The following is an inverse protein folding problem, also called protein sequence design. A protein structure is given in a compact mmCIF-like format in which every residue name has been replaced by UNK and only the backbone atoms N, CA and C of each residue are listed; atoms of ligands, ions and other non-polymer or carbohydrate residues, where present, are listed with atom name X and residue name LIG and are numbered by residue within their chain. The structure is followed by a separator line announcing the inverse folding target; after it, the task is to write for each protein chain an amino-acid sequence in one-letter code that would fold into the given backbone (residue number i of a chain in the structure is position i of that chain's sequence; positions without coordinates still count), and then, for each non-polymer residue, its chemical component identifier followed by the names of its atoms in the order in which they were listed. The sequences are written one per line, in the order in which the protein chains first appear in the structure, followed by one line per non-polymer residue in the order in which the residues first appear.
data_IF_318474404003
#
_entry.id   IF_318474404003
#
_cell.length_a   1.000
_cell.length_b   1.000
_cell.length_c   1.000
_cell.angle_alpha   90.00
_cell.angle_beta   90.00
_cell.angle_gamma   90.00
#
_symmetry.space_group_name_H-M   'P 1'
#
loop_
_entity.id
_entity.type
_entity.pdbx_description
1 polymer ?
#
# COMPACT_ATOMS: atom_id res chain seq x y z
N UNK A 1 -52.31 34.18 -16.80
CA UNK A 1 -51.34 35.05 -17.28
C UNK A 1 -49.51 34.96 -16.87
N UNK A 2 -49.36 34.00 -18.14
CA UNK A 2 -48.11 34.44 -18.65
C UNK A 2 -46.41 35.27 -17.51
N UNK A 3 -46.09 33.68 -17.54
CA UNK A 3 -44.03 33.63 -17.55
C UNK A 3 -43.43 35.24 -17.37
N UNK A 4 -42.72 34.76 -16.40
CA UNK A 4 -40.87 35.23 -16.88
C UNK A 4 -40.03 34.25 -15.82
N UNK A 5 -39.58 33.12 -16.85
CA UNK A 5 -38.26 32.76 -16.29
C UNK A 5 -36.72 33.47 -15.98
N UNK A 6 -35.84 33.45 -15.79
CA UNK A 6 -34.73 33.98 -16.15
C UNK A 6 -33.96 32.98 -15.45
N UNK A 7 -33.18 32.37 -16.68
CA UNK A 7 -32.47 31.03 -16.76
C UNK A 7 -30.97 32.08 -16.86
N UNK A 8 -30.35 32.33 -15.75
CA UNK A 8 -28.46 32.93 -16.19
C UNK A 8 -28.17 32.17 -15.92
N UNK A 9 -27.40 31.50 -17.55
CA UNK A 9 -26.38 30.59 -17.57
C UNK A 9 -25.36 31.58 -17.92
N UNK A 10 -24.20 31.35 -16.73
CA UNK A 10 -22.79 31.62 -17.44
C UNK A 10 -21.91 30.64 -18.19
N UNK A 11 -21.89 31.51 -19.11
CA UNK A 11 -20.74 30.93 -20.31
C UNK A 11 -19.44 31.02 -19.81
N UNK A 12 -18.59 29.76 -20.46
CA UNK A 12 -17.18 29.67 -20.46
C UNK A 12 -16.77 30.04 -21.17
N UNK A 13 -15.92 30.94 -21.06
CA UNK A 13 -15.13 31.48 -22.11
C UNK A 13 -13.55 30.26 -22.12
N UNK A 14 -13.24 29.42 -22.73
CA UNK A 14 -12.34 28.64 -23.53
C UNK A 14 -11.21 29.66 -23.99
N UNK A 15 -9.97 29.91 -23.33
CA UNK A 15 -8.99 30.73 -24.56
C UNK A 15 -8.38 29.38 -24.88
N UNK A 16 -7.87 28.88 -25.98
CA UNK A 16 -7.14 29.04 -27.18
C UNK A 16 -5.79 29.38 -27.17
N UNK A 17 -4.99 29.20 -27.07
CA UNK A 17 -3.34 29.64 -28.03
C UNK A 17 -2.72 28.71 -28.04
N UNK A 18 -2.98 28.17 -29.35
CA UNK A 18 -1.95 28.17 -30.42
C UNK A 18 -1.50 28.94 -30.36
N UNK A 19 0.28 29.14 -30.94
CA UNK A 19 1.29 27.74 -30.84
C UNK A 19 2.22 28.44 -31.78
N UNK A 20 3.45 28.20 -31.70
CA UNK A 20 4.76 28.77 -32.61
C UNK A 20 5.70 27.64 -31.96
N UNK A 21 5.74 26.70 -33.04
CA UNK A 21 7.20 26.19 -33.06
C UNK A 21 8.56 26.84 -33.74
N UNK A 22 9.99 26.90 -32.63
CA UNK A 22 11.13 26.75 -32.58
C UNK A 22 12.02 25.66 -32.67
N UNK A 23 12.83 24.76 -33.81
CA UNK A 23 13.63 24.02 -33.93
C UNK A 23 15.29 24.59 -33.12
N UNK A 24 15.32 23.64 -32.31
CA UNK A 24 17.09 24.24 -31.33
C UNK A 24 17.13 22.63 -31.38
N UNK A 25 18.16 21.68 -31.29
CA UNK A 25 18.90 20.48 -30.44
C UNK A 25 19.66 20.77 -29.54
N UNK A 26 19.79 19.51 -28.98
CA UNK A 26 21.08 19.35 -28.11
C UNK A 26 20.83 19.44 -27.05
N UNK A 27 20.57 19.13 -26.18
CA UNK A 27 21.62 18.11 -24.88
C UNK A 27 20.47 17.30 -23.79
N UNK A 28 20.78 15.66 -23.75
CA UNK A 28 19.77 15.05 -22.83
C UNK A 28 20.81 14.96 -21.58
N UNK A 29 20.73 15.54 -20.45
CA UNK A 29 20.80 15.63 -18.93
C UNK A 29 19.68 15.16 -18.18
N UNK A 30 19.87 13.75 -17.80
CA UNK A 30 18.77 13.35 -16.88
C UNK A 30 18.63 14.07 -15.32
N UNK A 31 18.06 14.85 -14.99
CA UNK A 31 17.87 15.32 -14.07
C UNK A 31 16.57 15.03 -12.99
N UNK A 32 16.83 14.03 -12.40
CA UNK A 32 15.99 13.44 -11.26
C UNK A 32 15.04 14.68 -10.66
N UNK A 33 13.62 14.91 -11.38
CA UNK A 33 12.71 15.51 -10.94
C UNK A 33 12.38 15.33 -8.91
N UNK A 34 12.47 16.32 -8.55
CA UNK A 34 12.61 16.53 -7.34
C UNK A 34 10.74 17.24 -7.11
N UNK A 35 9.71 16.41 -7.15
CA UNK A 35 8.60 16.98 -7.05
C UNK A 35 8.48 18.14 -5.72
N UNK A 36 8.80 18.83 -5.98
CA UNK A 36 8.81 20.12 -5.00
C UNK A 36 7.33 20.98 -5.11
N UNK A 37 6.18 20.74 -4.71
CA UNK A 37 5.31 21.43 -4.47
C UNK A 37 5.18 22.82 -3.91
N UNK A 38 5.56 23.37 -4.88
CA UNK A 38 5.46 25.14 -4.51
C UNK A 38 4.18 25.63 -3.42
N UNK A 39 4.30 25.45 -2.15
CA UNK A 39 3.36 25.48 -1.47
C UNK A 39 4.10 27.23 -1.28
N UNK A 40 2.88 28.09 -1.54
CA UNK A 40 3.26 29.57 -1.96
C UNK A 40 3.22 29.97 0.07
N UNK A 41 3.99 30.88 0.10
CA UNK A 41 4.45 31.29 0.85
C UNK A 41 3.69 32.11 1.47
N UNK A 42 2.83 31.98 2.44
CA UNK A 42 1.67 33.18 3.16
C UNK A 42 2.00 34.16 4.25
N UNK A 43 3.48 33.96 4.77
CA UNK A 43 4.06 34.52 5.87
C UNK A 43 3.65 33.78 7.08
N UNK A 44 2.63 33.32 7.36
CA UNK A 44 2.18 32.89 8.58
C UNK A 44 3.20 31.42 9.13
N UNK A 45 3.11 31.72 10.41
CA UNK A 45 4.03 31.01 11.60
C UNK A 45 2.70 30.93 12.41
N UNK A 46 2.56 29.62 13.09
CA UNK A 46 1.57 29.29 13.79
C UNK A 46 0.84 28.46 13.89
N UNK A 47 -0.26 27.83 14.27
CA UNK A 47 -1.15 26.90 14.55
C UNK A 47 -2.57 27.32 13.65
N UNK A 48 -2.55 27.07 12.48
CA UNK A 48 -4.46 27.32 12.01
C UNK A 48 -5.03 25.77 12.21
N UNK A 49 -6.45 26.72 12.65
CA UNK A 49 -7.89 25.78 13.32
C UNK A 49 -8.86 25.49 12.79
N UNK A 50 -8.95 24.53 12.12
CA UNK A 50 -10.20 24.28 10.97
C UNK A 50 -11.29 23.88 12.19
N UNK A 51 -12.26 23.87 11.79
CA UNK A 51 -13.78 23.73 12.48
C UNK A 51 -14.65 23.30 11.25
N UNK A 52 -15.82 22.25 11.66
CA UNK A 52 -16.61 22.01 11.02
C UNK A 52 -18.39 22.24 11.53
N UNK A 53 -18.58 23.42 11.23
CA UNK A 53 -19.63 24.29 12.34
C UNK A 53 -18.96 24.67 12.88
N UNK A 54 -19.34 24.13 14.72
CA UNK A 54 -18.74 24.61 15.57
C UNK A 54 -17.77 23.72 16.33
N UNK A 55 -17.82 22.58 15.69
CA UNK A 55 -16.50 21.67 16.08
C UNK A 55 -15.43 21.72 15.72
N UNK A 56 -14.58 21.75 16.16
CA UNK A 56 -12.58 21.73 15.88
C UNK A 56 -12.13 20.31 14.99
N UNK A 57 -12.11 20.29 13.62
CA UNK A 57 -11.62 18.99 13.02
C UNK A 57 -10.43 18.95 12.78
N UNK A 58 -9.33 20.01 12.83
CA UNK A 58 -8.01 19.82 12.88
C UNK A 58 -6.98 21.20 12.96
N UNK A 59 -6.15 21.03 13.75
CA UNK A 59 -4.68 21.64 13.85
C UNK A 59 -3.81 21.67 12.56
N UNK A 60 -3.18 22.34 12.47
CA UNK A 60 -2.21 22.26 11.51
C UNK A 60 -1.11 23.63 11.52
N UNK A 61 0.14 23.11 12.05
CA UNK A 61 1.53 23.98 12.47
C UNK A 61 1.76 24.11 11.24
N UNK A 62 1.95 25.60 10.92
CA UNK A 62 2.64 26.19 10.18
C UNK A 62 4.29 27.04 10.57
N UNK A 63 5.06 26.91 9.39
CA UNK A 63 6.39 27.97 9.36
C UNK A 63 6.48 28.38 7.74
N UNK A 64 6.32 29.54 7.81
CA UNK A 64 6.62 30.26 6.78
C UNK A 64 5.57 30.45 5.88
N UNK A 65 4.08 29.66 5.75
CA UNK A 65 3.60 29.46 5.22
C UNK A 65 3.44 27.36 4.76
N UNK A 66 4.33 26.71 5.41
CA UNK A 66 5.18 25.55 5.04
C UNK A 66 4.70 24.89 5.86
N UNK A 67 3.82 23.56 6.02
CA UNK A 67 3.35 22.46 7.17
C UNK A 67 4.89 22.36 7.70
N UNK A 68 5.02 22.57 9.26
CA UNK A 68 6.14 22.13 10.29
C UNK A 68 5.55 21.64 11.15
N UNK A 69 5.92 20.63 11.82
CA UNK A 69 5.47 20.29 12.78
C UNK A 69 4.39 19.37 12.99
N UNK A 70 3.41 19.27 14.35
CA UNK A 70 2.60 18.06 14.58
C UNK A 70 1.11 18.76 13.59
N UNK A 71 1.13 17.75 13.30
CA UNK A 71 -0.73 18.19 12.99
C UNK A 71 -1.81 17.26 13.11
N UNK A 72 -2.86 17.68 13.99
CA UNK A 72 -4.00 16.69 14.57
C UNK A 72 -5.08 16.75 14.05
N UNK A 73 -5.73 15.92 13.93
CA UNK A 73 -7.13 15.66 13.82
C UNK A 73 -8.01 15.24 14.83
N UNK A 74 -9.04 15.58 14.99
CA UNK A 74 -9.94 15.17 15.96
C UNK A 74 -11.16 14.42 16.13
N UNK A 75 -11.56 13.60 16.38
CA UNK A 75 -13.11 12.82 16.76
C UNK A 75 -14.25 13.66 16.78
N UNK A 76 -15.35 13.26 16.57
CA UNK A 76 -16.58 14.80 16.65
C UNK A 76 -16.84 15.01 18.12
N UNK A 77 -16.40 14.53 19.24
CA UNK A 77 -16.35 14.75 20.61
C UNK A 77 -15.53 15.39 20.95
N UNK A 78 -14.12 15.54 19.94
CA UNK A 78 -13.57 16.41 20.49
C UNK A 78 -11.76 15.79 20.64
N UNK A 79 -12.17 14.48 21.01
CA UNK A 79 -10.93 13.56 21.35
C UNK A 79 -9.74 13.70 20.39
N UNK A 80 -8.39 13.51 20.23
CA UNK A 80 -7.81 12.83 19.60
C UNK A 80 -7.82 12.18 18.18
N UNK A 81 -7.78 12.37 17.49
CA UNK A 81 -8.28 11.01 16.54
C UNK A 81 -6.77 10.41 15.69
N UNK A 82 -5.60 11.47 15.46
CA UNK A 82 -4.73 11.20 14.40
C UNK A 82 -3.84 12.74 14.30
N UNK A 83 -2.34 11.81 14.65
CA UNK A 83 -1.66 12.89 14.25
C UNK A 83 -0.50 12.58 13.00
N UNK A 84 -0.18 13.41 12.52
CA UNK A 84 0.78 13.64 11.67
C UNK A 84 1.86 14.78 11.77
N UNK A 85 3.51 14.58 11.23
CA UNK A 85 4.82 14.80 12.07
C UNK A 85 5.04 15.65 10.72
N UNK A 86 5.23 16.42 10.71
CA UNK A 86 5.86 17.54 8.87
C UNK A 86 6.84 18.14 9.35
N UNK A 87 8.19 17.90 8.09
CA UNK A 87 9.28 18.68 7.81
C UNK A 87 9.07 19.43 6.39
N UNK A 88 9.20 20.59 6.72
CA UNK A 88 9.16 21.14 5.14
C UNK A 88 7.92 21.03 4.10
N UNK A 89 6.77 20.62 4.67
CA UNK A 89 5.94 20.90 3.92
C UNK A 89 5.05 18.73 4.05
N UNK A 90 6.14 18.05 4.08
CA UNK A 90 6.42 16.48 3.80
C UNK A 90 5.59 15.78 5.24
N UNK A 91 5.15 14.99 4.71
CA UNK A 91 5.24 13.88 6.47
C UNK A 91 6.59 13.24 6.41
N UNK A 92 6.84 13.63 7.69
CA UNK A 92 8.22 13.15 8.51
C UNK A 92 8.15 12.16 9.80
N UNK A 93 9.40 11.71 10.02
CA UNK A 93 9.17 10.48 11.73
C UNK A 93 8.08 10.02 11.58
N UNK A 94 6.74 10.74 11.92
CA UNK A 94 5.99 9.11 12.31
C UNK A 94 3.92 10.00 12.44
N UNK A 95 3.42 9.05 11.76
CA UNK A 95 1.44 9.10 11.67
C UNK A 95 0.99 8.53 13.31
N UNK A 96 0.32 9.30 13.78
CA UNK A 96 -0.09 8.14 14.94
C UNK A 96 -1.44 8.02 14.61
N UNK A 97 -2.41 7.06 15.26
CA UNK A 97 -3.76 7.13 15.12
C UNK A 97 -4.10 6.43 16.56
N UNK A 98 -5.38 6.90 17.42
CA UNK A 98 -5.75 6.90 18.91
C UNK A 98 -7.30 6.15 19.06
N UNK A 99 -6.87 5.39 19.78
CA UNK A 99 -8.94 5.14 19.93
C UNK A 99 -9.50 6.46 20.87
N UNK A 100 -10.75 6.36 20.83
CA UNK A 100 -11.61 7.25 21.03
C UNK A 100 -11.14 7.95 22.47
N UNK A 101 -10.54 6.93 23.60
CA UNK A 101 -9.91 6.92 24.43
C UNK A 101 -8.73 7.41 24.86
N UNK A 102 -7.71 7.77 23.93
CA UNK A 102 -6.47 8.49 24.00
C UNK A 102 -5.82 7.63 23.84
N UNK A 103 -5.67 6.40 23.62
CA UNK A 103 -4.07 5.45 23.93
C UNK A 103 -3.74 5.30 22.42
N UNK A 104 -2.68 4.96 21.70
CA UNK A 104 -2.45 4.96 20.48
C UNK A 104 -3.17 3.52 19.93
N UNK A 105 -3.58 3.43 18.71
CA UNK A 105 -3.55 2.13 17.78
C UNK A 105 -3.07 2.24 16.95
N UNK A 106 -2.28 2.87 16.18
CA UNK A 106 -1.33 2.61 15.49
C UNK A 106 -0.48 3.73 15.17
N UNK A 107 0.91 3.42 15.13
CA UNK A 107 2.09 4.29 14.82
C UNK A 107 2.59 3.67 13.26
N UNK A 108 3.08 4.78 12.70
CA UNK A 108 3.58 4.46 11.37
C UNK A 108 4.74 5.29 10.96
N UNK A 109 5.48 4.50 10.59
CA UNK A 109 7.35 5.48 10.52
C UNK A 109 6.91 6.16 9.32
N UNK A 110 7.13 7.27 8.63
CA UNK A 110 6.86 8.01 7.52
C UNK A 110 8.10 8.67 6.83
N UNK A 111 8.57 9.12 5.74
CA UNK A 111 9.95 9.39 5.20
C UNK A 111 9.13 10.20 4.02
N UNK A 112 9.53 11.40 3.78
CA UNK A 112 8.95 12.20 2.59
C UNK A 112 7.51 12.05 1.65
N UNK A 113 6.82 12.06 2.89
CA UNK A 113 5.23 11.45 2.58
C UNK A 113 4.80 9.80 2.06
N UNK A 114 5.78 9.40 2.63
CA UNK A 114 5.77 7.48 2.09
C UNK A 114 6.40 6.62 3.52
N UNK A 115 5.33 5.54 3.32
CA UNK A 115 5.62 4.79 4.43
C UNK A 115 6.71 4.18 4.44
N UNK A 116 7.82 4.19 5.43
CA UNK A 116 9.46 3.46 5.61
C UNK A 116 9.46 2.95 6.57
N UNK A 117 9.74 1.61 7.06
CA UNK A 117 10.09 1.29 8.44
C UNK A 117 8.82 0.00 8.98
N UNK A 118 8.79 -0.36 10.39
CA UNK A 118 8.18 -0.57 10.81
C UNK A 118 6.63 -0.45 11.52
N UNK A 119 5.72 -0.32 10.79
CA UNK A 119 4.43 -0.21 11.34
C UNK A 119 3.64 -0.52 12.37
N UNK A 120 3.61 -0.05 13.73
CA UNK A 120 3.32 -0.41 14.87
C UNK A 120 1.57 -0.44 15.15
N UNK A 121 0.65 -1.68 15.33
CA UNK A 121 -0.38 -1.39 16.02
C UNK A 121 -0.55 -1.86 17.28
N UNK A 122 -1.25 -1.77 18.38
CA UNK A 122 -1.75 -1.87 19.74
C UNK A 122 -3.12 -1.77 20.11
N UNK A 123 -3.16 -3.03 21.34
CA UNK A 123 -4.43 -2.94 21.36
C UNK A 123 -4.88 -1.90 23.13
N UNK A 124 -6.01 -1.62 23.35
CA UNK A 124 -6.43 -0.81 23.62
C UNK A 124 -5.84 -0.66 25.35
N UNK A 125 -4.94 -1.77 25.94
CA UNK A 125 -4.26 -1.68 26.86
C UNK A 125 -3.26 -1.64 26.66
N UNK A 126 -2.85 -0.92 25.37
CA UNK A 126 -1.30 -0.34 25.36
C UNK A 126 -0.20 -1.22 24.66
N UNK A 127 -0.72 -2.62 24.86
CA UNK A 127 0.55 -3.40 24.59
C UNK A 127 0.30 -3.69 22.72
N UNK A 128 1.38 -3.70 22.01
CA UNK A 128 1.59 -4.06 20.78
C UNK A 128 0.47 -5.69 20.48
N UNK A 129 -0.30 -5.22 19.36
CA UNK A 129 -0.50 -6.04 18.72
C UNK A 129 0.02 -6.55 17.20
N UNK A 130 0.57 -5.53 16.61
CA UNK A 130 1.27 -6.11 15.33
C UNK A 130 2.65 -5.35 15.32
N UNK A 131 3.75 -5.50 14.59
CA UNK A 131 4.34 -5.25 13.74
C UNK A 131 4.63 -6.09 12.39
N UNK A 132 4.36 -4.65 11.40
CA UNK A 132 4.37 -4.97 9.97
C UNK A 132 5.36 -4.01 8.81
N UNK A 133 6.18 -4.65 8.48
CA UNK A 133 7.03 -4.07 7.80
C UNK A 133 6.56 -3.29 6.63
N UNK A 134 7.38 -2.16 6.22
CA UNK A 134 7.27 -1.09 4.99
C UNK A 134 8.93 -0.96 4.46
N UNK A 135 8.83 -1.09 2.72
CA UNK A 135 10.25 -0.08 2.52
C UNK A 135 9.33 0.30 1.66
N UNK A 136 10.03 2.01 1.26
CA UNK A 136 9.18 2.85 0.18
C UNK A 136 7.79 2.87 0.32
N UNK A 137 6.56 2.55 0.91
CA UNK A 137 5.42 2.10 0.56
C UNK A 137 5.16 1.13 0.24
N UNK A 138 6.09 -0.34 0.25
CA UNK A 138 5.64 -1.32 0.18
C UNK A 138 5.43 -2.21 1.07
N UNK A 139 4.86 -3.30 1.04
CA UNK A 139 4.54 -4.27 2.03
C UNK A 139 6.30 -5.30 2.31
N UNK A 140 6.85 -5.32 3.28
CA UNK A 140 7.43 -6.60 3.41
C UNK A 140 6.97 -7.71 3.66
N UNK A 141 7.71 -9.24 3.48
CA UNK A 141 6.70 -9.54 4.09
C UNK A 141 7.00 -10.19 5.78
N UNK A 142 7.39 -9.22 5.97
CA UNK A 142 7.80 -9.38 7.65
C UNK A 142 6.77 -8.80 8.31
N UNK A 143 6.30 -9.62 9.48
CA UNK A 143 4.79 -9.10 10.55
C UNK A 143 5.25 -10.50 11.20
N UNK A 144 5.38 -9.45 12.85
CA UNK A 144 4.99 -9.82 14.02
C UNK A 144 3.27 -9.98 14.67
N UNK A 145 2.79 -10.52 14.60
CA UNK A 145 1.24 -10.17 15.73
C UNK A 145 1.29 -10.89 17.29
N UNK A 146 0.78 -10.21 17.84
CA UNK A 146 0.72 -10.55 19.38
C UNK A 146 -0.73 -11.01 19.96
N UNK A 147 -1.47 -12.05 20.84
CA UNK A 147 -2.35 -11.86 21.56
C UNK A 147 -2.35 -10.73 22.29
N UNK A 148 -3.34 -9.96 22.98
CA UNK A 148 -3.60 -9.24 24.05
C UNK A 148 -3.03 -9.55 25.09
N UNK A 149 -2.68 -10.93 25.74
CA UNK A 149 -1.69 -11.06 26.68
C UNK A 149 -0.09 -11.05 26.37
N UNK A 150 0.21 -10.75 25.02
CA UNK A 150 1.54 -10.02 24.39
C UNK A 150 2.33 -11.12 24.11
N UNK A 151 1.78 -12.94 23.62
CA UNK A 151 1.99 -14.33 23.49
C UNK A 151 2.17 -14.07 21.53
N UNK A 152 3.27 -13.95 21.27
CA UNK A 152 3.32 -14.18 19.69
C UNK A 152 2.76 -14.72 19.27
N UNK A 153 1.99 -14.96 17.78
CA UNK A 153 1.52 -15.50 16.87
C UNK A 153 1.98 -16.16 16.11
N UNK A 154 2.10 -17.49 16.02
CA UNK A 154 2.50 -18.38 14.81
C UNK A 154 1.82 -19.49 14.21
N UNK A 155 2.29 -20.00 13.44
CA UNK A 155 1.35 -21.28 12.88
C UNK A 155 0.21 -20.57 11.12
N UNK A 156 1.15 -19.46 10.62
CA UNK A 156 0.01 -19.21 9.55
C UNK A 156 -0.52 -20.20 8.74
N UNK A 157 -1.37 -20.25 8.25
CA UNK A 157 -1.69 -21.10 6.48
C UNK A 157 -0.14 -20.65 5.89
N UNK A 158 0.10 -22.21 5.56
CA UNK A 158 1.28 -21.93 4.36
C UNK A 158 0.21 -22.54 2.94
N UNK A 159 1.54 -22.07 1.76
CA UNK A 159 0.84 -22.54 0.51
C UNK A 159 1.31 -23.96 0.20
N UNK A 160 0.42 -24.76 -0.17
CA UNK A 160 0.46 -26.12 -0.09
C UNK A 160 0.44 -26.78 -1.84
N UNK A 161 1.29 -27.65 -2.46
CA UNK A 161 0.74 -27.67 -3.69
C UNK A 161 0.59 -29.29 -3.92
N UNK A 162 0.05 -29.59 -5.28
CA UNK A 162 -0.07 -30.79 -5.80
C UNK A 162 0.11 -30.39 -7.35
N UNK A 163 1.67 -31.48 -7.56
CA UNK A 163 2.15 -31.28 -9.57
C UNK A 163 1.24 -32.61 -9.75
N UNK A 164 0.51 -32.45 -11.27
CA UNK A 164 -0.13 -33.34 -11.95
C UNK A 164 0.71 -33.37 -13.23
N UNK A 165 1.73 -34.02 -13.91
CA UNK A 165 2.38 -34.35 -14.16
C UNK A 165 2.35 -35.03 -15.44
N UNK A 166 1.98 -34.63 -16.44
CA UNK A 166 1.95 -34.86 -17.88
C UNK A 166 2.73 -34.46 -18.96
N UNK A 167 3.68 -34.27 -18.60
CA UNK A 167 5.08 -34.11 -19.23
C UNK A 167 5.24 -34.79 -20.60
N UNK A 168 5.47 -36.42 -20.23
CA UNK A 168 5.86 -37.20 -21.67
C UNK A 168 4.56 -37.48 -22.44
N UNK A 169 3.30 -37.33 -22.17
CA UNK A 169 2.34 -37.33 -23.06
C UNK A 169 1.84 -36.08 -23.73
N UNK A 170 2.17 -35.21 -23.12
CA UNK A 170 1.43 -33.57 -23.38
C UNK A 170 2.16 -32.79 -23.71
N UNK A 171 3.40 -33.06 -22.73
CA UNK A 171 4.22 -31.48 -22.53
C UNK A 171 3.88 -30.92 -21.51
N UNK A 172 3.13 -30.98 -20.34
CA UNK A 172 2.24 -30.17 -19.48
C UNK A 172 2.26 -30.66 -18.36
N UNK A 173 2.59 -30.20 -17.53
CA UNK A 173 2.30 -29.95 -15.90
C UNK A 173 1.53 -28.67 -15.32
N UNK A 174 0.78 -29.11 -14.30
CA UNK A 174 -0.39 -28.53 -13.85
C UNK A 174 0.39 -28.47 -12.26
N UNK A 175 0.60 -27.57 -11.92
CA UNK A 175 0.56 -27.44 -10.24
C UNK A 175 -0.78 -26.75 -9.34
N UNK A 176 -1.09 -27.49 -8.89
CA UNK A 176 -2.46 -27.41 -8.07
C UNK A 176 -2.00 -26.43 -6.65
N UNK A 177 -2.87 -25.30 -5.90
CA UNK A 177 -2.10 -24.53 -5.37
C UNK A 177 -3.52 -24.40 -4.44
N UNK A 178 -3.18 -24.11 -2.97
CA UNK A 178 -4.00 -23.71 -1.55
C UNK A 178 -3.39 -23.78 -0.92
N UNK A 179 -4.44 -22.75 0.06
CA UNK A 179 -3.91 -22.83 1.25
C UNK A 179 -4.00 -24.10 2.41
N UNK A 180 -2.75 -24.37 3.40
CA UNK A 180 -2.69 -25.25 4.48
C UNK A 180 -4.58 -25.74 4.77
N UNK A 181 -4.62 -24.04 5.48
CA UNK A 181 -6.04 -24.58 6.15
C UNK A 181 -7.25 -24.57 5.38
N UNK A 182 -7.29 -24.49 4.43
CA UNK A 182 -8.34 -24.49 3.18
C UNK A 182 -8.76 -22.97 3.03
N UNK A 183 -8.88 -22.23 3.22
CA UNK A 183 -9.24 -20.78 3.56
C UNK A 183 -9.61 -20.20 2.05
N UNK A 184 -10.59 -19.75 2.37
CA UNK A 184 -10.78 -19.23 0.83
C UNK A 184 -10.56 -17.96 0.17
N UNK A 185 -10.44 -17.14 1.10
CA UNK A 185 -10.40 -15.75 1.12
C UNK A 185 -8.48 -15.12 1.22
N UNK A 186 -8.23 -15.66 -0.51
CA UNK A 186 -6.69 -15.84 -0.39
C UNK A 186 -6.36 -15.40 -1.81
N UNK A 187 -5.62 -14.13 -2.29
CA UNK A 187 -4.90 -14.21 -3.27
C UNK A 187 -3.86 -14.67 -3.76
N UNK A 188 -3.43 -15.00 -4.98
CA UNK A 188 -2.05 -16.17 -5.23
C UNK A 188 -1.90 -14.97 -6.36
N UNK A 189 -0.42 -15.42 -6.47
CA UNK A 189 0.32 -14.27 -7.46
C UNK A 189 1.70 -15.17 -7.71
N UNK A 190 2.01 -15.54 -9.36
CA UNK A 190 3.06 -15.71 -9.28
C UNK A 190 4.43 -14.84 -9.37
N UNK A 191 5.42 -15.09 -9.05
CA UNK A 191 6.50 -14.07 -8.39
C UNK A 191 7.36 -14.16 -7.19
N UNK A 192 8.05 -12.90 -7.19
CA UNK A 192 9.14 -13.00 -5.75
C UNK A 192 8.98 -11.64 -5.13
N UNK A 193 9.74 -11.97 -3.89
CA UNK A 193 9.91 -10.73 -3.47
C UNK A 193 11.32 -9.99 -3.94
N UNK A 194 11.12 -8.67 -4.67
CA UNK A 194 12.02 -7.96 -5.41
C UNK A 194 12.34 -6.95 -4.14
N UNK A 195 13.55 -7.16 -3.71
CA UNK A 195 14.19 -6.11 -2.75
C UNK A 195 13.66 -6.11 -1.40
N UNK A 196 13.11 -7.27 -1.20
CA UNK A 196 12.62 -7.44 0.40
C UNK A 196 11.37 -7.16 0.26
N UNK A 197 10.33 -6.96 -0.54
CA UNK A 197 9.08 -6.55 -0.53
C UNK A 197 8.39 -7.36 -1.54
N UNK A 198 7.11 -6.84 -1.69
CA UNK A 198 6.09 -7.43 -2.43
C UNK A 198 5.50 -6.10 -3.47
N UNK A 199 6.09 -5.65 -4.30
CA UNK A 199 5.64 -5.27 -5.78
C UNK A 199 4.79 -5.93 -5.82
N UNK A 200 3.30 -5.72 -6.36
CA UNK A 200 2.35 -6.08 -6.72
C UNK A 200 2.54 -5.73 -8.56
N UNK A 201 3.05 -4.82 -8.98
CA UNK A 201 3.34 -5.02 -10.72
C UNK A 201 4.94 -5.27 -11.24
N UNK A 202 5.65 -6.21 -10.37
CA UNK A 202 6.43 -7.07 -10.57
C UNK A 202 5.85 -8.86 -10.26
N UNK A 203 4.30 -8.89 -9.97
CA UNK A 203 4.10 -10.24 -9.59
C UNK A 203 2.73 -10.29 -10.61
N UNK A 204 2.28 -11.56 -11.46
CA UNK A 204 1.28 -11.79 -11.84
C UNK A 204 0.32 -12.27 -11.43
N UNK A 205 -1.04 -11.74 -11.25
CA UNK A 205 -2.26 -12.26 -10.02
C UNK A 205 -2.16 -13.62 -10.72
N UNK A 206 -3.06 -14.52 -10.03
CA UNK A 206 -3.37 -15.91 -10.77
C UNK A 206 -4.79 -15.80 -10.12
N UNK A 207 -5.95 -16.13 -11.09
CA UNK A 207 -7.12 -16.35 -10.94
C UNK A 207 -7.30 -17.76 -9.92
N UNK A 208 -8.11 -16.88 -8.98
CA UNK A 208 -8.43 -18.38 -8.26
C UNK A 208 -9.97 -18.31 -7.68
N UNK A 209 -10.82 -19.42 -7.61
CA UNK A 209 -12.27 -20.34 -6.93
C UNK A 209 -12.14 -20.65 -5.94
N UNK A 210 -13.00 -20.53 -4.57
CA UNK A 210 -13.03 -20.90 -3.88
C UNK A 210 -11.62 -21.34 -2.65
N UNK A 211 -10.86 -20.36 -3.03
CA UNK A 211 -9.43 -20.50 -2.23
C UNK A 211 -8.55 -21.31 -2.83
N UNK A 212 -8.86 -21.93 -4.34
CA UNK A 212 -7.60 -22.67 -5.00
C UNK A 212 -7.84 -21.88 -6.34
N UNK A 213 -6.51 -22.38 -6.54
CA UNK A 213 -5.76 -21.94 -8.29
C UNK A 213 -5.37 -22.69 -8.82
N UNK A 214 -4.65 -22.69 -10.30
CA UNK A 214 -3.81 -23.97 -10.68
C UNK A 214 -3.01 -22.64 -11.62
N UNK A 215 -1.93 -23.29 -11.86
CA UNK A 215 -0.68 -22.90 -13.02
C UNK A 215 -0.56 -24.20 -14.21
N UNK A 216 -0.43 -23.73 -15.55
CA UNK A 216 -0.64 -24.90 -16.37
C UNK A 216 0.64 -24.45 -16.72
N UNK A 217 1.95 -25.01 -16.79
CA UNK A 217 2.91 -24.89 -18.04
C UNK A 217 3.20 -26.08 -18.70
N UNK A 218 3.80 -25.36 -19.74
CA UNK A 218 4.40 -26.64 -21.46
C UNK A 218 5.66 -26.13 -21.08
N UNK A 219 5.89 -27.36 -21.92
CA UNK A 219 7.53 -27.77 -22.85
C UNK A 219 7.65 -26.75 -23.85
N UNK A 220 8.96 -25.57 -23.69
CA UNK A 220 8.87 -24.76 -24.00
C UNK A 220 9.76 -25.38 -25.32
N UNK A 221 10.83 -26.28 -25.33
CA UNK A 221 11.82 -26.60 -26.04
C UNK A 221 13.27 -25.73 -25.50
N UNK A 222 13.36 -24.84 -25.02
CA UNK A 222 14.34 -23.84 -24.62
C UNK A 222 14.37 -24.41 -23.12
N UNK A 223 15.71 -23.90 -21.86
CA UNK A 223 15.77 -23.64 -21.14
C UNK A 223 15.09 -22.53 -20.43
N UNK A 224 14.04 -23.09 -18.83
CA UNK A 224 13.31 -22.05 -18.35
C UNK A 224 13.90 -21.89 -17.44
N UNK A 225 13.26 -21.41 -16.08
CA UNK A 225 13.74 -21.49 -14.80
C UNK A 225 13.28 -22.69 -14.26
N UNK A 226 14.16 -23.44 -13.50
CA UNK A 226 13.51 -24.69 -12.87
C UNK A 226 12.94 -24.60 -11.85
N UNK A 227 12.31 -23.02 -11.23
CA UNK A 227 11.29 -23.43 -10.05
C UNK A 227 10.01 -22.46 -10.44
N UNK A 228 9.22 -22.36 -9.47
CA UNK A 228 8.07 -21.07 -9.88
C UNK A 228 7.97 -20.41 -7.84
N UNK A 229 8.24 -19.17 -8.34
CA UNK A 229 7.53 -18.69 -6.97
C UNK A 229 6.02 -18.34 -6.96
N UNK A 230 5.83 -18.76 -5.62
CA UNK A 230 4.12 -18.24 -5.70
C UNK A 230 4.47 -17.58 -4.43
N UNK A 231 3.17 -16.38 -4.55
CA UNK A 231 3.03 -15.51 -3.22
C UNK A 231 1.74 -15.62 -3.10
N UNK A 232 1.42 -15.82 -1.40
CA UNK A 232 -0.39 -15.91 -1.19
C UNK A 232 -0.61 -14.46 -0.01
N UNK A 233 -1.65 -14.03 -0.76
CA UNK A 233 -2.04 -12.81 0.23
C UNK A 233 -3.08 -13.17 0.95
N UNK A 234 -3.47 -13.03 2.17
CA UNK A 234 -4.60 -13.17 3.03
C UNK A 234 -4.94 -12.66 4.27
N UNK A 235 -5.77 -12.46 5.02
CA UNK A 235 -6.31 -11.92 6.23
C UNK A 235 -5.79 -12.29 7.28
N UNK A 236 -4.91 -12.16 8.65
CA UNK A 236 -5.07 -12.81 9.51
C UNK A 236 -6.29 -12.72 10.52
N UNK A 237 -6.35 -13.67 11.46
CA UNK A 237 -7.25 -13.39 12.78
C UNK A 237 -7.10 -11.99 13.05
N UNK A 238 -5.95 -11.50 13.25
CA UNK A 238 -5.73 -10.19 13.80
C UNK A 238 -6.30 -8.83 12.56
N UNK A 239 -6.51 -9.19 11.73
CA UNK A 239 -7.06 -8.07 10.42
C UNK A 239 -5.88 -7.98 9.97
N UNK A 240 -4.66 -8.40 9.67
CA UNK A 240 -3.61 -7.94 8.93
C UNK A 240 -3.35 -9.05 7.60
N UNK A 241 -2.85 -8.09 6.29
CA UNK A 241 -2.41 -8.85 5.47
C UNK A 241 -0.99 -9.90 6.11
N UNK A 242 -0.94 -11.00 5.70
CA UNK A 242 -0.38 -11.94 5.44
C UNK A 242 0.07 -12.32 4.50
N UNK A 243 1.73 -12.44 3.74
CA UNK A 243 2.50 -12.45 3.01
C UNK A 243 2.85 -14.30 2.95
N UNK A 244 2.14 -15.53 2.10
CA UNK A 244 2.85 -16.64 2.60
C UNK A 244 3.90 -16.32 1.46
N UNK A 245 5.03 -17.30 1.02
CA UNK A 245 5.72 -17.36 0.12
C UNK A 245 6.51 -18.84 -0.42
N UNK A 246 5.97 -19.38 -1.46
CA UNK A 246 6.44 -20.72 -1.48
C UNK A 246 7.31 -21.18 -3.06
N UNK A 247 8.54 -21.11 -2.85
CA UNK A 247 9.44 -21.59 -4.03
C UNK A 247 9.01 -23.03 -4.46
N UNK A 248 8.64 -23.25 -5.37
CA UNK A 248 8.25 -24.63 -5.97
C UNK A 248 9.70 -25.22 -6.97
N UNK A 249 9.93 -26.21 -6.80
CA UNK A 249 11.03 -26.93 -7.68
C UNK A 249 10.25 -27.53 -8.77
N UNK A 250 10.42 -27.11 -10.05
CA UNK A 250 9.96 -27.72 -11.26
C UNK A 250 10.35 -29.02 -11.52
N UNK A 251 9.60 -30.03 -12.13
CA UNK A 251 9.95 -31.53 -12.51
C UNK A 251 11.11 -31.45 -13.25
N UNK A 252 11.13 -30.51 -14.43
CA UNK A 252 11.76 -30.31 -15.89
C UNK A 252 12.01 -28.70 -15.97
N UNK A 253 13.56 -28.57 -16.44
CA UNK A 253 14.14 -27.35 -17.17
C UNK A 253 13.29 -26.52 -18.06
N UNK A 254 12.59 -26.70 -18.97
CA UNK A 254 12.13 -26.17 -20.37
C UNK A 254 10.14 -26.02 -19.94
N UNK A 255 9.55 -25.96 -18.43
CA UNK A 255 9.02 -25.61 -18.65
C UNK A 255 8.32 -23.68 -18.44
N UNK A 256 7.32 -23.27 -19.04
CA UNK A 256 7.36 -21.79 -19.06
C UNK A 256 5.92 -21.52 -19.01
#
# INVERSE_FOLDING_TARGET
MRNVNYLIGILLVFVLAAGCAGKGSSKNESVAGTDTLTVPDTGYTGIKKYYSGNLLVKEVTFENGVRQGETKTFYQGGQLYQTYWYRNGLREDSARWYYLEGQVFRSTPMKHDTIDGIQKQYYRNGRVKAKIGYIKGLRSPTIEEYTQNGKLVMGYPEIVFTINDNYSTTGRVRINLELSDKSKKVKFFRGEFTGGVFDTLKCERIKSAGGKTYIDLKKSGSPEADYLGIIASFLTDFGNNYLAYKKIELPYKDLK
#
